data_IF_900614837513
#
_entry.id   IF_900614837513
#
_cell.length_a   1.000
_cell.length_b   1.000
_cell.length_c   1.000
_cell.angle_alpha   90.00
_cell.angle_beta   90.00
_cell.angle_gamma   90.00
#
_symmetry.space_group_name_H-M   'P 1'
#
loop_
_entity.id
_entity.type
_entity.pdbx_description
1 polymer ?
#
# COMPACT_ATOMS: atom_id res chain seq x y z
N UNK A 1 -16.56 11.35 47.67
CA UNK A 1 -15.92 12.37 47.30
C UNK A 1 -14.68 11.61 46.39
N UNK A 2 -13.82 11.05 46.48
CA UNK A 2 -12.72 10.70 46.12
C UNK A 2 -12.83 10.39 44.29
N UNK A 3 -13.86 9.58 44.03
CA UNK A 3 -14.57 9.06 42.62
C UNK A 3 -14.53 10.52 41.78
N UNK A 4 -14.86 11.85 42.66
CA UNK A 4 -15.25 12.86 41.66
C UNK A 4 -14.19 14.16 41.53
N UNK A 5 -13.18 14.04 42.58
CA UNK A 5 -11.82 14.54 42.43
C UNK A 5 -11.05 13.87 41.39
N UNK A 6 -10.92 12.59 41.28
CA UNK A 6 -10.25 11.76 40.36
C UNK A 6 -10.85 12.17 38.92
N UNK A 7 -11.54 11.78 38.48
CA UNK A 7 -12.40 12.34 37.59
C UNK A 7 -12.41 13.28 37.21
N UNK A 8 -12.51 14.74 37.79
CA UNK A 8 -12.09 15.99 37.25
C UNK A 8 -10.74 16.51 37.06
N UNK A 9 -9.42 15.80 37.76
CA UNK A 9 -8.58 15.85 37.46
C UNK A 9 -8.76 14.96 36.29
N UNK A 10 -8.43 14.12 36.28
CA UNK A 10 -8.06 13.40 34.81
C UNK A 10 -8.70 13.78 33.52
N UNK A 11 -10.15 13.97 33.38
CA UNK A 11 -11.17 14.94 32.50
C UNK A 11 -10.34 16.12 32.13
N UNK A 12 -9.96 17.05 33.47
CA UNK A 12 -9.64 18.23 32.80
C UNK A 12 -8.02 18.21 32.48
N UNK A 13 -7.51 17.29 33.22
CA UNK A 13 -5.70 16.84 32.32
C UNK A 13 -5.81 16.16 30.80
N UNK A 14 -6.58 15.05 30.68
CA UNK A 14 -6.73 14.74 29.50
C UNK A 14 -7.70 15.76 28.12
N UNK A 15 -8.32 16.99 28.71
CA UNK A 15 -8.60 18.12 27.77
C UNK A 15 -7.78 18.67 27.30
N UNK A 16 -7.23 18.91 28.19
CA UNK A 16 -6.17 20.40 28.42
C UNK A 16 -4.43 19.56 27.47
N UNK A 17 -4.34 18.37 27.48
CA UNK A 17 -3.26 17.71 26.82
C UNK A 17 -4.14 17.23 25.51
N UNK A 18 -4.71 16.86 25.25
CA UNK A 18 -5.77 17.20 23.43
C UNK A 18 -5.88 18.40 23.30
N UNK A 19 -6.05 19.26 23.55
CA UNK A 19 -6.00 20.51 23.57
C UNK A 19 -5.04 20.93 22.76
N UNK A 20 -3.56 20.73 23.56
CA UNK A 20 -2.52 21.44 23.18
C UNK A 20 -1.77 20.60 22.22
N UNK A 21 -2.11 19.14 22.18
CA UNK A 21 -1.92 18.42 20.87
C UNK A 21 -2.01 19.25 19.90
N UNK A 22 -3.43 18.70 19.24
CA UNK A 22 -4.26 19.42 18.88
C UNK A 22 -3.47 21.20 18.33
N UNK A 23 -3.02 22.09 19.25
CA UNK A 23 -2.45 22.97 18.62
C UNK A 23 -1.31 22.99 18.28
N UNK A 24 -0.43 21.93 18.19
CA UNK A 24 0.43 21.65 17.72
C UNK A 24 0.38 21.22 16.11
N UNK A 25 -0.92 20.31 15.80
CA UNK A 25 -0.94 20.08 14.57
C UNK A 25 -1.10 20.96 13.30
N UNK A 26 -1.38 21.00 12.06
CA UNK A 26 -1.16 21.95 11.38
C UNK A 26 -2.72 22.43 11.86
N UNK A 27 -3.06 24.12 10.93
CA UNK A 27 -3.69 24.63 11.19
C UNK A 27 -5.17 24.14 10.29
N UNK A 28 -5.33 23.42 9.40
CA UNK A 28 -6.40 22.72 8.88
C UNK A 28 -6.40 22.21 9.86
N UNK A 29 -6.23 21.17 10.66
CA UNK A 29 -6.57 20.02 11.78
C UNK A 29 -7.26 20.72 12.81
N UNK A 30 -6.34 21.98 13.11
CA UNK A 30 -6.60 22.40 14.66
C UNK A 30 -8.59 23.64 14.22
N UNK A 31 -8.82 23.98 13.07
CA UNK A 31 -9.88 24.47 13.04
C UNK A 31 -11.40 23.57 12.45
N UNK A 32 -10.70 22.74 12.66
CA UNK A 32 -11.77 21.48 11.34
C UNK A 32 -12.49 20.76 12.67
N UNK A 33 -13.71 19.90 12.74
CA UNK A 33 -14.88 19.19 13.38
C UNK A 33 -13.68 18.43 14.28
N UNK A 34 -14.44 18.35 15.09
CA UNK A 34 -14.00 17.03 16.02
C UNK A 34 -13.30 15.77 15.78
N UNK A 35 -14.67 15.92 14.57
CA UNK A 35 -14.50 14.55 13.68
C UNK A 35 -13.11 14.19 13.15
N UNK A 36 -12.54 15.14 11.95
CA UNK A 36 -11.32 15.37 11.71
C UNK A 36 -10.16 15.69 12.98
N UNK A 37 -9.95 16.11 13.89
CA UNK A 37 -9.35 16.24 15.32
C UNK A 37 -9.25 15.01 16.19
N UNK A 38 -9.91 14.54 15.85
CA UNK A 38 -10.12 12.93 16.33
C UNK A 38 -9.28 11.55 15.32
N UNK A 39 -9.42 12.19 14.35
CA UNK A 39 -8.54 11.22 13.23
C UNK A 39 -6.95 11.73 13.09
N UNK A 40 -6.78 12.79 13.38
CA UNK A 40 -5.60 13.45 13.33
C UNK A 40 -4.76 13.04 14.64
N UNK A 41 -5.74 13.19 15.92
CA UNK A 41 -5.19 12.60 16.93
C UNK A 41 -4.51 11.33 16.85
N UNK A 42 -5.38 10.23 16.10
CA UNK A 42 -3.88 8.80 15.98
C UNK A 42 -2.94 9.03 15.80
N UNK A 43 -2.45 9.66 14.98
CA UNK A 43 -0.98 10.13 14.70
C UNK A 43 0.03 10.12 15.53
N UNK A 44 -0.64 10.96 16.88
CA UNK A 44 -0.17 10.83 18.12
C UNK A 44 0.15 9.30 19.11
N UNK A 45 -0.92 8.75 18.60
CA UNK A 45 -0.98 7.16 19.01
C UNK A 45 -0.01 6.07 18.05
N UNK A 46 0.30 6.35 17.05
CA UNK A 46 0.76 5.90 16.18
C UNK A 46 2.53 6.22 16.10
N UNK A 47 2.77 7.13 16.78
CA UNK A 47 3.79 7.31 17.15
C UNK A 47 4.73 7.71 18.26
N UNK A 48 5.58 6.74 18.89
CA UNK A 48 6.63 6.78 20.01
C UNK A 48 7.68 6.52 19.79
N UNK A 49 8.52 6.43 20.98
CA UNK A 49 9.75 6.35 21.17
C UNK A 49 9.60 4.65 22.12
N UNK A 50 10.12 3.92 21.03
CA UNK A 50 10.21 2.27 21.52
C UNK A 50 11.23 1.91 21.20
N UNK A 51 11.71 0.72 23.00
CA UNK A 51 13.04 -0.01 22.90
C UNK A 51 12.80 -1.09 22.15
N UNK A 52 11.96 -1.70 21.89
CA UNK A 52 12.59 -3.09 21.30
C UNK A 52 12.00 -2.91 19.64
N UNK A 53 11.66 -2.24 18.64
CA UNK A 53 11.51 -1.76 17.73
C UNK A 53 11.90 -0.57 16.98
N UNK A 54 13.49 -0.52 17.02
CA UNK A 54 13.89 0.98 16.80
C UNK A 54 14.49 1.18 15.51
N UNK A 55 14.26 2.74 15.24
CA UNK A 55 14.85 2.80 13.76
C UNK A 55 16.28 2.66 14.24
N UNK A 56 17.05 2.44 12.52
CA UNK A 56 18.57 2.27 12.34
C UNK A 56 19.40 4.07 13.15
N UNK A 57 20.36 3.56 13.95
CA UNK A 57 21.09 4.54 14.42
C UNK A 57 21.82 5.24 12.91
N UNK A 58 21.45 6.69 12.92
CA UNK A 58 22.19 7.52 12.28
C UNK A 58 23.42 7.25 11.70
N UNK A 59 24.24 7.25 10.70
CA UNK A 59 25.76 7.04 10.44
C UNK A 59 26.69 8.15 11.25
N UNK A 60 27.34 8.06 11.89
CA UNK A 60 28.65 8.95 12.52
C UNK A 60 28.66 9.91 11.57
N UNK A 61 29.09 10.13 9.75
CA UNK A 61 29.05 10.83 8.76
C UNK A 61 27.86 12.10 8.60
N UNK A 62 26.76 11.57 9.60
CA UNK A 62 25.53 12.54 9.11
C UNK A 62 25.29 13.50 10.77
N UNK A 63 25.30 15.15 10.66
CA UNK A 63 25.82 15.62 11.42
C UNK A 63 24.87 15.63 12.73
N UNK A 64 25.12 15.89 13.82
CA UNK A 64 24.93 15.38 15.57
C UNK A 64 24.33 15.98 16.23
N UNK A 65 23.79 17.54 15.39
CA UNK A 65 23.88 18.36 16.33
C UNK A 65 22.07 18.33 17.26
N UNK A 66 21.17 17.97 17.20
CA UNK A 66 20.04 17.50 18.09
C UNK A 66 19.39 16.03 18.45
N UNK A 67 20.33 15.00 18.58
CA UNK A 67 19.86 13.65 18.68
C UNK A 67 19.81 13.72 20.37
N UNK A 68 18.66 13.02 20.39
CA UNK A 68 17.57 12.51 21.97
C UNK A 68 18.75 11.21 22.21
N UNK A 69 19.14 11.72 23.41
CA UNK A 69 20.18 10.16 23.84
C UNK A 69 19.22 9.73 24.98
N UNK A 70 19.04 8.66 25.28
CA UNK A 70 18.57 7.79 27.09
C UNK A 70 19.57 6.94 26.99
N UNK A 71 19.79 6.93 28.46
CA UNK A 71 21.04 5.53 28.71
C UNK A 71 19.76 4.69 29.27
N UNK A 72 20.40 3.72 28.62
CA UNK A 72 19.16 2.40 29.28
C UNK A 72 19.50 1.68 30.54
N UNK A 73 18.10 1.90 30.87
CA UNK A 73 18.60 1.70 32.59
C UNK A 73 19.15 0.06 32.69
N UNK A 74 18.77 -0.74 32.04
CA UNK A 74 18.88 -2.20 32.07
C UNK A 74 20.63 -2.45 31.76
N UNK A 75 21.23 -1.84 30.40
CA UNK A 75 22.40 -2.24 30.20
C UNK A 75 23.55 -1.70 30.38
N UNK A 76 22.97 -0.38 30.59
CA UNK A 76 23.51 1.00 30.93
C UNK A 76 24.61 1.97 29.39
N UNK A 77 24.10 1.41 28.71
CA UNK A 77 24.19 1.99 26.85
C UNK A 77 23.56 3.28 27.00
N UNK A 78 24.28 4.21 25.95
CA UNK A 78 23.78 5.59 25.45
C UNK A 78 22.88 4.98 24.16
N UNK A 79 21.78 5.15 24.04
CA UNK A 79 20.74 5.08 23.17
C UNK A 79 20.25 6.46 22.20
N UNK A 80 20.40 6.35 21.35
CA UNK A 80 20.01 7.67 20.59
C UNK A 80 18.00 7.27 19.72
N UNK A 81 17.36 7.88 20.45
CA UNK A 81 15.82 8.27 20.42
C UNK A 81 15.55 8.63 19.05
N UNK A 82 15.00 7.59 18.46
CA UNK A 82 14.21 7.83 17.09
C UNK A 82 13.15 7.66 17.38
N UNK A 83 11.93 7.99 17.33
CA UNK A 83 10.54 8.17 17.01
C UNK A 83 10.18 6.68 16.01
N UNK A 84 9.29 5.87 16.31
CA UNK A 84 9.01 4.72 15.51
C UNK A 84 7.53 4.72 14.71
N UNK A 85 7.39 4.33 13.75
CA UNK A 85 5.70 4.37 13.49
C UNK A 85 5.15 3.12 13.93
N UNK A 86 4.28 2.99 14.47
CA UNK A 86 3.30 1.93 14.71
C UNK A 86 2.88 1.16 13.18
N UNK A 87 3.41 -0.04 12.76
CA UNK A 87 3.01 -0.57 11.05
C UNK A 87 3.64 -0.19 10.01
N UNK A 88 4.79 0.60 10.73
CA UNK A 88 5.97 1.18 9.63
C UNK A 88 6.36 0.40 8.53
N UNK A 89 6.87 1.04 7.32
CA UNK A 89 7.74 0.39 6.22
C UNK A 89 8.85 -0.89 7.02
N UNK A 90 8.84 -2.15 6.83
CA UNK A 90 9.75 -3.05 7.48
C UNK A 90 11.28 -2.83 6.51
N UNK A 91 11.23 -2.02 5.60
CA UNK A 91 12.63 -1.44 5.37
C UNK A 91 13.18 -0.10 5.87
N UNK A 92 12.66 0.15 6.57
CA UNK A 92 13.29 1.57 7.72
C UNK A 92 13.10 1.48 8.65
N UNK A 93 12.75 0.08 9.59
CA UNK A 93 13.09 -0.25 11.05
C UNK A 93 14.42 -0.80 10.99
N UNK A 94 15.12 -0.65 12.42
CA UNK A 94 16.80 -0.96 12.67
C UNK A 94 16.16 -2.87 12.71
N UNK A 95 16.12 -3.93 11.52
CA UNK A 95 15.78 -5.07 11.82
C UNK A 95 16.72 -5.49 10.97
N UNK A 96 17.59 -5.69 11.85
CA UNK A 96 19.40 -6.95 11.60
C UNK A 96 17.90 -7.98 10.67
N UNK A 97 17.86 -8.08 9.52
CA UNK A 97 17.70 -9.64 8.84
C UNK A 97 16.09 -8.84 8.55
N UNK A 98 15.56 -7.81 7.68
CA UNK A 98 14.53 -7.14 7.32
C UNK A 98 13.81 -8.06 5.90
N UNK A 99 12.67 -8.78 5.91
CA UNK A 99 12.33 -9.92 4.78
C UNK A 99 11.86 -9.02 3.87
N UNK A 100 12.26 -8.93 2.64
CA UNK A 100 11.76 -8.45 1.09
C UNK A 100 10.87 -9.28 0.37
N UNK A 101 9.81 -9.97 0.91
CA UNK A 101 8.32 -10.53 0.41
C UNK A 101 7.53 -9.31 0.39
N UNK A 102 7.80 -8.47 0.01
CA UNK A 102 6.90 -7.25 -0.34
C UNK A 102 7.09 -6.72 -1.61
N UNK A 103 6.37 -6.55 -2.49
CA UNK A 103 6.71 -5.84 -4.19
C UNK A 103 6.20 -5.02 -3.91
N UNK A 104 4.62 -4.38 -3.64
CA UNK A 104 4.10 -2.97 -3.25
C UNK A 104 4.55 -2.03 -2.02
N UNK A 105 5.43 -2.48 -1.10
CA UNK A 105 6.06 -1.24 -0.40
C UNK A 105 7.34 -0.61 -1.12
N UNK A 106 7.80 -0.66 -1.85
CA UNK A 106 8.78 -0.26 -2.86
C UNK A 106 8.17 1.23 -3.49
N UNK A 107 6.77 1.11 -4.12
CA UNK A 107 6.13 1.43 -4.60
C UNK A 107 5.31 2.76 -3.70
N UNK A 108 4.77 2.02 -2.71
CA UNK A 108 3.85 3.16 -1.85
C UNK A 108 5.18 4.04 -0.89
N UNK A 109 6.59 3.87 -0.53
CA UNK A 109 7.37 4.36 -0.22
C UNK A 109 7.54 5.50 -2.01
N UNK A 110 7.79 5.26 -2.61
CA UNK A 110 8.08 6.03 -4.04
C UNK A 110 7.41 7.32 -3.80
N UNK A 111 5.88 6.63 -3.98
CA UNK A 111 4.76 7.62 -3.61
C UNK A 111 4.65 8.71 -2.43
N UNK A 112 5.02 8.18 -1.40
CA UNK A 112 5.04 8.92 -0.14
C UNK A 112 6.17 9.94 -0.06
N UNK A 113 7.06 9.81 -0.39
CA UNK A 113 7.89 11.04 -1.34
C UNK A 113 7.72 11.46 -2.32
N UNK A 114 7.38 11.31 -3.08
CA UNK A 114 6.32 12.11 -4.38
C UNK A 114 5.05 13.23 -3.78
N UNK A 115 4.56 12.72 -2.86
CA UNK A 115 3.69 13.23 -2.08
C UNK A 115 4.30 14.39 -1.26
N UNK A 116 5.45 14.20 -0.45
CA UNK A 116 5.97 14.96 0.19
C UNK A 116 6.90 16.07 -0.19
N UNK A 117 7.54 15.68 -1.69
CA UNK A 117 7.74 16.94 -2.29
C UNK A 117 6.98 17.91 -2.75
N UNK A 118 6.28 17.43 -3.33
CA UNK A 118 4.59 18.51 -3.13
C UNK A 118 3.78 19.37 -2.14
N UNK A 119 3.63 18.52 -0.67
CA UNK A 119 3.00 19.08 0.38
C UNK A 119 3.95 20.08 0.80
N UNK A 120 5.24 19.79 1.05
CA UNK A 120 6.33 20.28 1.94
C UNK A 120 6.75 21.62 1.30
N UNK A 121 7.07 22.81 2.10
CA UNK A 121 7.84 23.65 1.06
C UNK A 121 9.40 23.51 1.19
N UNK A 122 9.33 23.65 0.02
CA UNK A 122 11.03 22.61 -0.77
C UNK A 122 11.08 21.87 -0.28
N UNK A 123 10.54 20.52 0.03
CA UNK A 123 10.25 18.95 -0.03
C UNK A 123 10.99 18.20 -0.74
N UNK A 124 11.43 18.94 -1.76
CA UNK A 124 12.82 18.80 -3.01
C UNK A 124 14.26 18.42 -2.38
N UNK A 125 14.14 19.12 -1.17
CA UNK A 125 15.99 18.93 -1.07
C UNK A 125 15.74 18.01 -0.31
N UNK A 126 14.82 16.59 0.14
CA UNK A 126 14.63 15.42 0.75
C UNK A 126 15.48 14.49 -0.42
N UNK A 127 15.59 15.06 -1.41
CA UNK A 127 15.98 14.01 -3.10
C UNK A 127 17.70 13.89 -2.50
N UNK A 128 18.48 15.35 -1.57
CA UNK A 128 19.78 15.45 -1.86
C UNK A 128 20.55 15.32 -0.25
N UNK A 129 19.54 14.52 0.49
CA UNK A 129 19.66 14.28 1.93
C UNK A 129 20.41 13.21 2.06
N UNK A 130 21.30 12.65 2.70
CA UNK A 130 22.30 11.89 2.51
C UNK A 130 21.65 10.32 3.70
N UNK A 131 21.88 9.52 3.36
CA UNK A 131 21.48 8.30 4.11
C UNK A 131 22.38 7.20 4.38
N UNK A 132 22.05 6.41 5.32
CA UNK A 132 22.91 5.09 5.74
C UNK A 132 22.69 4.08 4.82
N UNK A 133 22.85 3.75 3.55
CA UNK A 133 22.51 2.57 2.80
C UNK A 133 23.65 0.96 3.64
N UNK A 134 22.85 0.58 4.70
CA UNK A 134 22.94 -0.94 5.26
C UNK A 134 22.84 -1.81 4.58
N UNK A 135 22.83 -2.32 3.34
CA UNK A 135 23.15 -3.34 2.47
C UNK A 135 24.04 -2.51 1.50
N UNK A 136 25.35 -2.62 1.63
CA UNK A 136 25.74 -1.83 0.30
C UNK A 136 25.89 -2.77 -0.95
N UNK A 137 25.81 -3.91 -0.74
CA UNK A 137 26.29 -4.72 -2.39
C UNK A 137 24.47 -5.80 -1.83
N UNK A 138 24.58 -5.98 -3.54
CA UNK A 138 23.49 -7.45 -3.25
C UNK A 138 23.63 -8.38 -3.21
N UNK A 139 23.68 -8.56 -2.19
CA UNK A 139 23.80 -10.29 -1.32
C UNK A 139 22.53 -10.96 -2.17
N UNK A 140 22.68 -12.16 -2.01
CA UNK A 140 21.80 -13.54 -1.65
C UNK A 140 21.78 -13.42 -0.38
N UNK A 141 20.06 -13.25 -0.10
CA UNK A 141 20.10 -13.87 1.66
C UNK A 141 19.91 -15.05 1.41
N UNK A 142 19.76 -15.70 2.76
CA UNK A 142 19.44 -17.02 2.92
C UNK A 142 17.80 -17.23 2.34
N UNK A 143 17.10 -18.56 2.11
CA UNK A 143 15.76 -18.80 1.82
C UNK A 143 15.52 -20.24 2.51
N UNK A 144 14.65 -19.99 2.70
CA UNK A 144 14.22 -21.99 4.00
C UNK A 144 13.14 -21.26 4.81
N UNK A 145 12.51 -22.50 5.58
CA UNK A 145 12.19 -22.50 6.62
C UNK A 145 12.48 -21.29 7.99
N UNK A 146 13.45 -20.92 8.06
CA UNK A 146 13.68 -20.14 9.27
C UNK A 146 13.26 -18.97 9.03
N UNK A 147 12.80 -18.76 8.16
CA UNK A 147 12.28 -17.16 7.54
C UNK A 147 10.83 -17.37 6.97
N UNK A 148 10.63 -18.22 6.94
CA UNK A 148 8.83 -18.49 6.90
C UNK A 148 8.76 -19.77 6.96
N UNK A 149 8.24 -20.74 7.87
CA UNK A 149 7.71 -21.87 8.31
C UNK A 149 6.45 -22.69 7.32
N UNK A 150 5.84 -21.59 6.18
CA UNK A 150 4.39 -21.87 5.62
C UNK A 150 4.71 -21.83 4.15
N UNK A 151 5.76 -20.91 4.06
CA UNK A 151 5.54 -20.72 2.37
C UNK A 151 6.50 -21.72 1.61
N UNK A 152 6.43 -22.09 0.46
CA UNK A 152 6.72 -23.09 -0.24
C UNK A 152 7.96 -22.67 -1.00
N UNK A 153 9.21 -23.75 -1.13
CA UNK A 153 10.14 -23.10 -1.83
C UNK A 153 10.34 -22.29 -3.30
N UNK A 154 9.22 -22.64 -4.02
CA UNK A 154 8.72 -21.58 -4.98
C UNK A 154 8.72 -20.38 -5.27
N UNK A 155 7.55 -20.25 -3.17
CA UNK A 155 7.32 -19.05 -3.09
C UNK A 155 8.46 -17.98 -2.74
N UNK A 156 9.39 -18.48 -2.64
CA UNK A 156 10.74 -18.14 -2.56
C UNK A 156 11.25 -17.21 -3.89
N UNK A 157 11.21 -17.81 -4.83
CA UNK A 157 12.05 -17.39 -5.56
C UNK A 157 10.99 -16.63 -6.53
N UNK A 158 11.06 -15.15 -6.48
CA UNK A 158 10.09 -14.00 -7.59
C UNK A 158 10.92 -13.64 -8.27
N UNK A 159 10.70 -13.66 -9.73
CA UNK A 159 10.94 -12.63 -10.58
C UNK A 159 10.15 -11.60 -10.45
N UNK A 160 10.76 -10.21 -10.87
CA UNK A 160 10.30 -9.15 -10.76
C UNK A 160 10.35 -7.84 -12.38
N UNK A 161 9.72 -7.93 -13.16
CA UNK A 161 10.05 -7.02 -14.18
C UNK A 161 9.24 -5.99 -15.07
N UNK A 162 9.94 -5.05 -15.88
CA UNK A 162 8.21 -4.74 -16.89
C UNK A 162 8.16 -5.23 -18.35
N UNK A 163 6.98 -5.31 -18.54
CA UNK A 163 6.22 -5.87 -19.60
C UNK A 163 6.61 -4.58 -20.78
N UNK A 164 7.62 -5.02 -21.73
CA UNK A 164 8.06 -4.13 -22.92
C UNK A 164 7.21 -3.48 -23.67
N UNK A 165 5.96 -4.42 -23.54
CA UNK A 165 5.02 -4.20 -24.89
C UNK A 165 3.55 -3.33 -23.86
N UNK A 166 3.29 -3.31 -22.90
CA UNK A 166 2.38 -2.55 -21.93
C UNK A 166 2.94 -1.42 -21.21
N UNK A 167 4.51 -1.57 -21.00
CA UNK A 167 5.05 -1.15 -19.93
C UNK A 167 4.52 -1.23 -18.31
N UNK A 168 3.88 -2.32 -18.00
CA UNK A 168 3.26 -2.15 -16.71
C UNK A 168 4.70 -3.33 -16.29
N UNK A 169 4.57 -3.02 -14.68
CA UNK A 169 5.08 -3.63 -13.74
C UNK A 169 4.83 -5.28 -13.35
N UNK A 170 5.44 -6.25 -13.34
CA UNK A 170 5.10 -7.92 -13.26
C UNK A 170 5.84 -7.77 -12.12
N UNK A 171 5.35 -9.18 -11.66
CA UNK A 171 5.94 -10.02 -10.56
C UNK A 171 5.30 -10.75 -9.93
N UNK A 172 6.32 -11.87 -8.88
CA UNK A 172 5.20 -12.85 -8.03
C UNK A 172 4.94 -13.99 -8.85
N UNK A 173 4.43 -15.06 -7.97
CA UNK A 173 3.64 -15.91 -8.74
C UNK A 173 2.85 -16.84 -7.74
N UNK A 174 2.26 -17.62 -8.05
CA UNK A 174 1.31 -17.95 -7.52
C UNK A 174 1.19 -18.78 -6.04
N UNK A 175 2.76 -18.73 -5.40
CA UNK A 175 3.19 -19.62 -4.16
C UNK A 175 3.32 -18.39 -3.51
N UNK A 176 3.45 -17.11 -4.01
CA UNK A 176 3.67 -15.64 -3.04
C UNK A 176 2.78 -15.02 -2.99
N UNK A 177 2.85 -13.91 -1.78
CA UNK A 177 2.01 -12.88 -1.26
C UNK A 177 2.58 -11.67 -1.48
N UNK A 178 3.28 -11.13 -2.50
CA UNK A 178 3.55 -9.94 -2.78
C UNK A 178 3.00 -8.41 -2.43
N UNK A 179 1.72 -8.27 -2.40
CA UNK A 179 0.72 -7.05 -2.07
C UNK A 179 0.27 -7.04 -1.10
N UNK A 180 -0.30 -6.49 -0.32
CA UNK A 180 -1.42 -6.16 0.67
C UNK A 180 -2.21 -6.79 1.02
N UNK A 181 -2.83 -8.19 -0.12
CA UNK A 181 -3.40 -9.12 0.30
C UNK A 181 -2.37 -10.23 -0.13
N UNK A 182 -1.56 -10.37 1.29
CA UNK A 182 -0.49 -11.04 1.70
C UNK A 182 -0.85 -12.25 2.19
N UNK A 183 -1.84 -12.77 2.81
CA UNK A 183 -2.64 -13.80 3.80
C UNK A 183 -1.57 -14.93 3.12
N UNK A 184 -0.77 -15.78 3.45
CA UNK A 184 -0.14 -17.13 3.56
C UNK A 184 -1.21 -18.21 4.07
N UNK A 185 -1.53 -19.19 3.26
CA UNK A 185 -2.51 -20.27 4.05
C UNK A 185 -1.09 -21.03 5.40
N UNK A 186 -1.58 -21.57 6.44
CA UNK A 186 -0.80 -21.81 7.40
C UNK A 186 -1.65 -23.51 8.10
N UNK A 187 -2.78 -23.63 8.15
CA UNK A 187 -3.43 -24.96 8.32
C UNK A 187 -3.15 -26.32 7.39
N UNK A 188 -2.47 -27.01 7.74
CA UNK A 188 -2.28 -28.42 7.56
C UNK A 188 -3.88 -29.33 7.85
N UNK A 189 -4.33 -28.97 8.75
CA UNK A 189 -5.70 -29.89 9.17
C UNK A 189 -6.23 -29.25 7.59
N UNK A 190 -6.89 -28.46 7.42
CA UNK A 190 -7.07 -27.61 6.08
C UNK A 190 -6.88 -28.12 5.05
N UNK A 191 -5.66 -28.42 4.83
CA UNK A 191 -4.71 -28.58 3.63
C UNK A 191 -4.37 -27.21 2.74
N UNK A 192 -4.18 -26.15 3.43
CA UNK A 192 -4.05 -24.79 2.94
C UNK A 192 -2.37 -24.35 3.33
N UNK A 193 -1.93 -24.97 4.29
CA UNK A 193 -0.53 -24.57 4.36
C UNK A 193 0.24 -24.88 3.31
N UNK A 194 0.58 -23.03 2.99
CA UNK A 194 1.80 -22.62 1.88
C UNK A 194 1.16 -22.35 0.52
N UNK A 195 -0.33 -22.32 0.48
CA UNK A 195 -1.09 -21.44 0.00
C UNK A 195 -1.19 -20.17 -0.16
N UNK A 196 -0.86 -18.93 -0.90
CA UNK A 196 -1.48 -18.00 -1.09
C UNK A 196 -2.79 -17.83 -0.82
N UNK A 197 -3.72 -17.39 -0.02
CA UNK A 197 -5.27 -17.13 -0.45
C UNK A 197 -4.96 -16.23 -1.54
N UNK A 198 -4.89 -14.85 -1.96
CA UNK A 198 -4.79 -14.00 -2.76
C UNK A 198 -3.25 -13.76 -3.42
N UNK A 199 -2.97 -14.80 -4.13
CA UNK A 199 -1.61 -14.78 -4.95
C UNK A 199 -1.91 -13.70 -5.95
N UNK A 200 -1.58 -12.22 -5.97
CA UNK A 200 -1.92 -11.32 -6.84
C UNK A 200 -0.66 -11.26 -8.46
N UNK A 201 0.27 -12.31 -8.61
CA UNK A 201 0.99 -12.31 -9.45
C UNK A 201 0.80 -11.72 -11.11
N UNK A 202 1.87 -11.68 -11.72
CA UNK A 202 1.61 -10.48 -12.60
C UNK A 202 1.30 -8.70 -12.56
N UNK A 203 0.81 -8.23 -13.27
CA UNK A 203 0.69 -6.72 -13.02
C UNK A 203 -0.59 -6.59 -11.91
N UNK A 204 -0.77 -6.28 -11.24
CA UNK A 204 -1.14 -5.54 -10.27
C UNK A 204 -1.74 -3.92 -10.41
N UNK A 205 -3.11 -3.90 -10.59
CA UNK A 205 -3.44 -2.74 -10.78
C UNK A 205 -2.93 -1.68 -9.73
N UNK A 206 -2.81 -1.48 -8.49
CA UNK A 206 -2.30 -0.12 -8.08
C UNK A 206 -1.18 -0.59 -7.64
N UNK A 207 0.04 -1.43 -8.17
CA UNK A 207 1.21 -1.22 -8.53
C UNK A 207 0.96 -0.53 -9.79
N UNK A 208 0.96 -0.87 -11.22
CA UNK A 208 0.93 -0.14 -11.89
C UNK A 208 0.40 1.47 -12.04
N UNK A 209 -0.58 1.86 -11.35
CA UNK A 209 -0.63 3.19 -10.96
C UNK A 209 0.38 3.76 -10.37
N UNK A 210 1.05 3.19 -9.16
CA UNK A 210 1.92 3.87 -8.05
C UNK A 210 3.65 3.77 -9.16
N UNK A 211 3.55 2.89 -10.00
CA UNK A 211 4.55 3.24 -11.06
C UNK A 211 4.49 3.93 -12.00
N UNK A 212 3.12 4.52 -12.63
CA UNK A 212 3.20 5.32 -13.28
C UNK A 212 3.51 6.50 -12.74
N UNK A 213 2.49 7.30 -11.49
CA UNK A 213 2.74 8.11 -10.84
C UNK A 213 4.35 8.60 -10.45
N UNK A 214 5.11 7.32 -10.28
CA UNK A 214 6.67 7.74 -9.64
C UNK A 214 7.15 8.10 -10.73
N UNK A 215 6.78 7.73 -12.33
CA UNK A 215 7.64 7.87 -13.19
C UNK A 215 7.11 9.30 -14.03
N UNK A 216 5.83 9.79 -13.75
CA UNK A 216 5.62 10.90 -14.27
C UNK A 216 5.93 12.18 -12.81
N UNK A 217 6.30 11.99 -11.80
CA UNK A 217 6.77 12.53 -10.52
C UNK A 217 8.83 13.08 -11.02
N UNK A 218 8.68 11.49 -11.12
CA UNK A 218 10.73 11.80 -11.28
C UNK A 218 11.19 12.72 -12.67
N UNK A 219 10.10 12.19 -13.96
CA UNK A 219 9.94 12.85 -15.49
C UNK A 219 10.10 14.73 -14.84
N UNK A 220 9.05 15.19 -13.97
CA UNK A 220 9.10 16.55 -13.61
C UNK A 220 10.31 16.58 -13.14
N UNK A 221 10.98 16.01 -11.67
CA UNK A 221 11.58 15.91 -10.79
C UNK A 221 13.26 16.47 -11.98
N UNK A 222 13.71 15.98 -12.61
CA UNK A 222 14.18 15.95 -13.67
C UNK A 222 14.28 17.03 -14.78
N UNK A 223 13.39 17.44 -15.36
CA UNK A 223 12.93 18.74 -16.08
C UNK A 223 13.15 19.95 -14.75
N UNK A 224 12.92 20.26 -13.43
CA UNK A 224 13.37 21.31 -12.38
C UNK A 224 14.90 20.79 -12.33
N UNK A 225 15.63 20.00 -12.76
CA UNK A 225 17.29 19.13 -12.48
C UNK A 225 17.04 19.37 -10.79
N UNK A 226 16.24 18.58 -10.39
CA UNK A 226 16.45 17.68 -9.03
C UNK A 226 16.88 16.36 -8.92
N UNK A 227 16.47 15.74 -10.51
CA UNK A 227 16.97 14.60 -10.71
C UNK A 227 17.36 14.08 -12.09
N UNK A 228 18.89 13.60 -12.19
CA UNK A 228 19.65 13.69 -13.04
C UNK A 228 19.52 12.51 -13.89
N UNK A 229 18.63 11.51 -14.05
CA UNK A 229 18.43 10.92 -14.96
C UNK A 229 17.04 10.46 -15.70
N UNK A 230 17.32 10.33 -16.83
CA UNK A 230 16.60 10.31 -17.81
C UNK A 230 15.77 8.76 -18.38
N UNK A 231 16.34 8.25 -17.97
CA UNK A 231 16.08 6.93 -18.53
C UNK A 231 16.61 5.93 -17.35
N UNK A 232 16.81 4.31 -18.17
CA UNK A 232 16.98 3.18 -17.49
C UNK A 232 17.44 2.28 -18.61
N UNK A 233 18.54 1.45 -18.45
CA UNK A 233 19.05 0.39 -18.92
C UNK A 233 18.16 -0.89 -19.18
N UNK A 234 17.94 -1.36 -20.09
CA UNK A 234 17.71 -2.49 -20.17
C UNK A 234 17.93 -3.60 -20.83
N UNK A 235 18.25 -4.64 -20.12
CA UNK A 235 19.19 -5.66 -21.34
C UNK A 235 18.08 -6.56 -22.46
N UNK A 236 18.24 -6.34 -23.54
CA UNK A 236 17.38 -7.30 -24.11
C UNK A 236 18.47 -8.48 -24.52
N UNK A 237 17.27 -9.55 -24.98
CA UNK A 237 18.18 -10.92 -25.05
C UNK A 237 18.68 -11.38 -26.63
N UNK A 238 18.63 -10.35 -27.46
CA UNK A 238 19.29 -10.32 -28.66
C UNK A 238 20.18 -9.37 -29.22
N UNK A 239 20.61 -8.10 -28.50
CA UNK A 239 20.80 -6.55 -29.29
C UNK A 239 21.94 -5.46 -28.86
N UNK A 240 21.56 -6.65 -26.94
CA UNK A 240 22.80 -5.52 -26.12
C UNK A 240 21.60 -4.47 -25.41
N UNK A 241 22.38 -4.00 -24.62
CA UNK A 241 21.67 -3.03 -23.40
C UNK A 241 20.87 -1.83 -24.26
N UNK A 242 19.38 -1.70 -24.03
CA UNK A 242 18.46 -0.90 -24.66
C UNK A 242 18.00 0.18 -23.80
N UNK A 243 18.31 1.59 -24.21
CA UNK A 243 18.44 2.79 -23.26
C UNK A 243 16.74 2.64 -23.39
N UNK A 244 15.75 3.24 -22.20
CA UNK A 244 14.04 2.82 -22.37
C UNK A 244 14.11 4.48 -21.55
N UNK A 245 13.92 5.20 -22.18
CA UNK A 245 13.67 7.02 -21.30
C UNK A 245 12.23 6.90 -20.50
N UNK A 246 12.11 7.74 -19.43
CA UNK A 246 10.98 7.17 -18.29
C UNK A 246 9.97 7.68 -19.19
N UNK A 247 9.74 8.69 -20.49
CA UNK A 247 8.82 9.30 -21.04
C UNK A 247 7.98 8.38 -22.14
N UNK A 248 8.84 7.39 -22.44
CA UNK A 248 8.45 6.13 -23.28
C UNK A 248 8.07 5.33 -22.59
N UNK A 249 8.68 5.23 -21.30
CA UNK A 249 7.86 3.87 -20.04
C UNK A 249 6.29 4.74 -19.73
N UNK A 250 6.59 6.05 -19.17
CA UNK A 250 5.23 6.68 -19.60
C UNK A 250 4.03 6.30 -19.68
N UNK A 251 4.66 6.47 -21.37
CA UNK A 251 3.37 6.71 -22.82
C UNK A 251 3.20 4.97 -22.70
N UNK A 252 3.86 4.39 -22.63
CA UNK A 252 3.42 2.76 -23.01
C UNK A 252 2.28 2.38 -21.42
N UNK A 253 2.86 2.61 -20.51
CA UNK A 253 2.09 2.43 -19.49
C UNK A 253 0.47 3.04 -19.95
N UNK A 254 0.33 4.55 -19.92
CA UNK A 254 -1.05 5.43 -20.50
C UNK A 254 -1.96 5.04 -21.71
N UNK A 255 -1.36 4.22 -22.75
CA UNK A 255 -1.53 3.57 -24.39
C UNK A 255 -2.02 2.38 -24.08
N UNK A 256 -1.74 1.77 -23.01
CA UNK A 256 -2.42 0.25 -22.62
C UNK A 256 -2.86 0.21 -21.54
N UNK A 257 -3.12 0.78 -20.35
CA UNK A 257 -3.69 0.62 -19.02
C UNK A 257 -5.55 0.38 -19.15
N UNK A 258 -6.18 1.27 -20.27
CA UNK A 258 -7.52 0.63 -19.75
C UNK A 258 -7.84 0.03 -21.06
N UNK A 259 -6.96 -0.23 -22.07
CA UNK A 259 -7.15 -1.41 -22.75
C UNK A 259 -7.34 -2.87 -22.50
N UNK A 260 -6.53 -3.05 -21.12
CA UNK A 260 -5.96 -4.52 -20.68
C UNK A 260 -6.80 -4.19 -19.41
N UNK A 261 -7.12 -3.29 -18.76
CA UNK A 261 -7.53 -3.53 -17.41
C UNK A 261 -9.33 -3.60 -17.73
N UNK A 262 -9.57 -2.57 -18.97
CA UNK A 262 -11.42 -2.57 -18.67
C UNK A 262 -11.89 -3.88 -19.13
N UNK A 263 -12.83 -4.32 -18.26
CA UNK A 263 -13.89 -4.86 -19.00
C UNK A 263 -14.88 -4.95 -19.43
N UNK A 264 -15.15 -4.59 -21.07
CA UNK A 264 -16.70 -4.19 -21.78
C UNK A 264 -17.67 -5.00 -21.16
N UNK A 265 -18.62 -4.47 -21.90
CA UNK A 265 -19.48 -5.55 -22.18
C UNK A 265 -19.85 -6.76 -23.42
N UNK A 266 -18.72 -6.73 -24.31
CA UNK A 266 -18.48 -7.53 -25.40
C UNK A 266 -17.55 -8.58 -25.11
N UNK A 267 -17.00 -8.46 -23.97
CA UNK A 267 -15.94 -9.42 -23.14
C UNK A 267 -16.81 -10.85 -23.00
N UNK A 268 -15.88 -11.93 -23.79
CA UNK A 268 -16.65 -13.12 -23.76
C UNK A 268 -15.57 -14.21 -22.94
N UNK A 269 -14.51 -13.45 -22.41
CA UNK A 269 -13.96 -14.65 -21.63
C UNK A 269 -14.38 -15.33 -20.63
N UNK A 270 -14.19 -16.71 -20.84
CA UNK A 270 -15.13 -17.72 -19.49
C UNK A 270 -14.27 -17.48 -18.21
N UNK A 271 -14.05 -16.44 -17.87
CA UNK A 271 -13.22 -15.99 -16.69
C UNK A 271 -13.99 -14.94 -15.96
N UNK A 272 -15.02 -14.49 -17.14
CA UNK A 272 -15.36 -13.13 -16.12
C UNK A 272 -16.69 -13.41 -15.62
N UNK A 273 -16.56 -12.56 -14.40
CA UNK A 273 -17.93 -13.10 -13.28
C UNK A 273 -18.71 -11.51 -13.69
N UNK A 274 -17.69 -10.19 -13.50
CA UNK A 274 -18.74 -9.28 -13.75
C UNK A 274 -18.15 -8.28 -15.29
N UNK A 275 -19.07 -7.47 -15.34
CA UNK A 275 -18.51 -6.89 -16.66
C UNK A 275 -18.83 -5.68 -16.32
N UNK A 276 -18.38 -4.12 -17.09
CA UNK A 276 -18.12 -3.09 -16.67
C UNK A 276 -17.10 -2.33 -15.34
N UNK A 277 -16.48 -3.56 -14.92
CA UNK A 277 -15.53 -3.26 -14.00
C UNK A 277 -14.13 -3.28 -14.60
N UNK A 278 -12.64 -2.88 -14.05
CA UNK A 278 -11.23 -2.96 -13.72
C UNK A 278 -11.10 -4.48 -13.28
N UNK A 279 -10.31 -4.90 -13.83
CA UNK A 279 -9.52 -6.30 -13.67
C UNK A 279 -8.63 -5.94 -12.58
N UNK A 280 -8.34 -6.94 -11.97
CA UNK A 280 -7.69 -6.81 -9.90
C UNK A 280 -5.94 -7.14 -10.69
N UNK A 281 -6.15 -7.86 -11.77
CA UNK A 281 -4.58 -7.88 -12.27
C UNK A 281 -4.60 -8.78 -13.56
N UNK A 282 -3.67 -8.35 -14.33
CA UNK A 282 -3.02 -8.70 -15.88
C UNK A 282 -2.16 -10.04 -15.83
N UNK A 283 -2.48 -10.81 -16.51
CA UNK A 283 -1.32 -12.09 -16.52
C UNK A 283 -1.09 -12.81 -15.31
N UNK A 284 -2.24 -12.79 -14.44
CA UNK A 284 -1.74 -13.89 -13.28
C UNK A 284 -1.31 -15.14 -13.63
N UNK A 285 -0.79 -16.15 -13.06
CA UNK A 285 -0.55 -17.19 -12.98
C UNK A 285 -2.05 -17.94 -13.33
N UNK A 286 -3.01 -17.94 -12.08
CA UNK A 286 -4.33 -18.42 -11.76
C UNK A 286 -5.42 -17.16 -12.55
N UNK A 287 -5.63 -17.87 -14.07
CA UNK A 287 -6.11 -16.56 -14.92
C UNK A 287 -7.60 -16.18 -14.45
N UNK A 288 -8.49 -16.72 -14.02
CA UNK A 288 -9.79 -16.22 -13.23
C UNK A 288 -9.49 -15.18 -12.09
N UNK A 289 -8.47 -14.85 -11.35
CA UNK A 289 -7.74 -13.63 -10.57
C UNK A 289 -7.62 -12.25 -11.09
N UNK A 290 -7.45 -12.11 -12.49
CA UNK A 290 -7.79 -11.15 -13.09
C UNK A 290 -8.30 -10.35 -13.05
N UNK A 291 -10.04 -11.38 -13.06
CA UNK A 291 -11.22 -10.96 -13.38
C UNK A 291 -11.90 -10.71 -12.64
N UNK A 292 -11.09 -10.84 -11.33
CA UNK A 292 -12.32 -10.42 -9.67
C UNK A 292 -12.41 -9.30 -9.33
N UNK A 293 -13.79 -8.84 -9.37
CA UNK A 293 -13.99 -7.31 -8.79
C UNK A 293 -13.55 -7.16 -7.13
N UNK A 294 -12.77 -7.00 -6.90
CA UNK A 294 -11.89 -6.41 -5.99
C UNK A 294 -11.79 -4.77 -5.99
N UNK A 295 -11.29 -3.98 -4.80
CA UNK A 295 -11.40 -2.45 -4.35
C UNK A 295 -10.23 -1.53 -4.88
N UNK A 296 -9.25 -2.88 -5.41
CA UNK A 296 -7.47 -2.33 -5.84
C UNK A 296 -7.43 -1.28 -6.97
N UNK A 297 -8.85 -1.24 -7.41
CA UNK A 297 -8.57 -0.49 -8.72
C UNK A 297 -9.20 1.04 -8.25
N UNK A 298 -9.72 1.22 -6.99
CA UNK A 298 -10.01 2.35 -6.29
C UNK A 298 -8.72 3.40 -5.72
N UNK A 299 -7.58 2.25 -5.45
CA UNK A 299 -6.57 3.22 -5.12
C UNK A 299 -5.79 3.64 -6.53
N UNK A 300 -5.41 2.74 -7.74
CA UNK A 300 -5.42 3.18 -8.50
C UNK A 300 -5.85 4.63 -9.22
N UNK A 301 -7.21 4.87 -9.12
CA UNK A 301 -7.92 5.73 -9.80
C UNK A 301 -7.54 7.12 -9.28
N UNK A 302 -7.27 7.23 -8.25
CA UNK A 302 -7.13 7.83 -6.97
C UNK A 302 -5.70 8.75 -7.27
N UNK A 303 -4.47 7.67 -7.52
CA UNK A 303 -3.26 7.55 -7.14
C UNK A 303 -3.03 8.40 -8.68
N UNK A 304 -3.23 7.59 -10.02
CA UNK A 304 -3.46 7.57 -11.22
C UNK A 304 -4.69 8.24 -11.92
N UNK A 305 -5.46 9.48 -11.56
CA UNK A 305 -6.72 9.36 -12.47
C UNK A 305 -6.64 9.51 -14.22
N UNK A 306 -5.64 10.07 -14.24
CA UNK A 306 -5.16 9.95 -15.82
C UNK A 306 -5.28 8.93 -17.15
N UNK A 307 -5.00 7.94 -15.80
CA UNK A 307 -4.92 6.53 -16.73
C UNK A 307 -6.28 5.90 -16.92
N UNK A 308 -7.42 6.44 -16.14
CA UNK A 308 -8.82 6.24 -16.46
C UNK A 308 -9.57 6.87 -17.46
N UNK A 309 -10.47 5.86 -17.85
CA UNK A 309 -11.55 6.94 -18.84
C UNK A 309 -12.87 6.79 -18.21
N UNK A 310 -12.90 8.46 -18.03
CA UNK A 310 -14.32 8.81 -17.20
C UNK A 310 -15.21 7.68 -16.95
N UNK A 311 -16.02 7.95 -18.18
CA UNK A 311 -17.25 7.38 -17.84
C UNK A 311 -17.14 5.67 -17.33
N UNK A 312 -16.06 4.92 -17.61
CA UNK A 312 -15.75 3.55 -17.44
C UNK A 312 -15.56 3.63 -15.81
N UNK A 313 -14.50 4.51 -15.28
CA UNK A 313 -14.33 4.24 -13.85
C UNK A 313 -15.40 5.07 -12.79
N UNK A 314 -16.36 5.70 -14.02
CA UNK A 314 -17.43 6.04 -12.72
C UNK A 314 -18.53 4.77 -12.66
N UNK A 315 -18.80 4.19 -14.28
CA UNK A 315 -19.56 2.71 -13.94
C UNK A 315 -18.34 1.85 -12.67
N UNK A 316 -17.69 1.74 -12.73
CA UNK A 316 -16.90 0.84 -11.91
C UNK A 316 -16.91 1.36 -10.53
N UNK A 317 -17.34 2.59 -10.03
CA UNK A 317 -17.62 2.72 -8.96
C UNK A 317 -18.74 2.83 -8.22
N UNK A 318 -19.72 2.94 -9.18
CA UNK A 318 -20.97 2.28 -9.10
C UNK A 318 -21.26 0.85 -8.24
N UNK A 319 -20.42 0.17 -9.25
CA UNK A 319 -20.30 -0.97 -8.98
C UNK A 319 -20.12 -1.14 -6.98
N UNK A 320 -18.86 -0.74 -7.23
CA UNK A 320 -18.28 -0.38 -5.65
C UNK A 320 -19.47 -0.48 -4.44
N UNK A 321 -20.04 1.10 -4.61
CA UNK A 321 -21.28 1.22 -4.21
C UNK A 321 -22.20 0.27 -3.94
N UNK A 322 -22.69 -0.33 -4.61
CA UNK A 322 -23.72 -1.08 -4.82
C UNK A 322 -23.63 -2.82 -3.79
N UNK A 323 -22.23 -3.22 -4.37
CA UNK A 323 -21.48 -4.47 -4.22
C UNK A 323 -20.65 -4.26 -2.93
N UNK A 324 -19.36 -3.79 -2.72
CA UNK A 324 -18.49 -3.82 -2.30
C UNK A 324 -18.55 -2.72 -1.01
N UNK A 325 -19.12 -1.93 -0.93
CA UNK A 325 -19.48 -0.64 0.25
C UNK A 325 -20.17 -1.70 1.05
N UNK A 326 -19.69 -1.74 2.49
CA UNK A 326 -19.83 -2.10 3.62
C UNK A 326 -20.31 -1.20 4.62
N UNK A 327 -20.53 -1.37 6.16
CA UNK A 327 -21.24 -0.47 6.85
C UNK A 327 -19.87 0.23 7.09
N UNK A 328 -19.18 0.13 7.19
CA UNK A 328 -17.40 0.92 7.39
C UNK A 328 -16.23 0.62 6.70
N UNK A 329 -16.18 -0.41 6.39
CA UNK A 329 -14.77 -0.70 5.50
C UNK A 329 -15.73 -1.30 3.88
N UNK A 330 -14.90 -1.25 2.72
CA UNK A 330 -15.02 -1.93 1.88
C UNK A 330 -14.54 -3.70 1.71
N UNK A 331 -15.99 -4.28 0.92
CA UNK A 331 -15.19 -5.96 0.88
C UNK A 331 -14.10 -6.01 -0.38
N UNK A 332 -13.09 -6.92 0.42
CA UNK A 332 -11.79 -7.14 -0.17
C UNK A 332 -12.38 -8.21 -1.26
N UNK A 333 -13.72 -8.66 -1.76
CA UNK A 333 -13.89 -9.55 -2.97
C UNK A 333 -15.38 -9.57 -3.18
N UNK A 334 -16.13 -9.54 -4.33
CA UNK A 334 -17.17 -9.34 -4.47
C UNK A 334 -17.99 -10.47 -4.03
N UNK A 335 -19.40 -10.92 -3.28
CA UNK A 335 -19.77 -11.82 -2.46
C UNK A 335 -20.36 -12.58 -3.74
N UNK A 336 -20.39 -12.59 -4.68
CA UNK A 336 -21.15 -13.44 -5.60
C UNK A 336 -19.86 -14.20 -6.17
N UNK A 337 -18.50 -13.97 -5.71
CA UNK A 337 -17.55 -14.99 -6.21
C UNK A 337 -17.68 -16.17 -5.54
N UNK A 338 -17.52 -17.35 -5.74
CA UNK A 338 -17.05 -18.71 -5.44
C UNK A 338 -16.21 -18.66 -3.62
N UNK A 339 -14.89 -17.50 -3.84
CA UNK A 339 -14.01 -17.86 -3.09
C UNK A 339 -14.61 -16.51 -2.02
N UNK A 340 -15.57 -16.11 -2.05
CA UNK A 340 -16.34 -15.08 -0.89
C UNK A 340 -16.49 -15.67 0.39
N UNK A 341 -15.93 -15.21 1.60
CA UNK A 341 -15.72 -15.48 3.06
C UNK A 341 -15.65 -13.85 3.73
N UNK A 342 -16.62 -13.78 4.18
CA UNK A 342 -16.62 -12.36 4.91
C UNK A 342 -16.46 -12.21 6.42
N UNK A 343 -16.94 -12.93 6.94
CA UNK A 343 -16.47 -13.18 8.36
C UNK A 343 -14.71 -13.65 8.77
N UNK A 344 -14.03 -13.32 8.90
CA UNK A 344 -12.41 -13.55 9.18
C UNK A 344 -12.84 -13.82 10.45
N UNK A 345 -12.01 -15.51 10.90
CA UNK A 345 -11.03 -15.84 12.12
C UNK A 345 -9.99 -16.29 12.07
N UNK A 346 -9.30 -15.99 12.77
CA UNK A 346 -7.71 -15.96 12.59
C UNK A 346 -7.89 -17.61 13.81
N UNK A 347 -8.26 -17.78 14.76
CA UNK A 347 -8.28 -19.10 15.61
C UNK A 347 -9.79 -20.17 14.92
N UNK A 348 -9.72 -19.73 14.12
CA UNK A 348 -10.43 -21.22 13.39
C UNK A 348 -9.84 -22.36 12.97
N UNK A 349 -9.64 -23.53 13.93
CA UNK A 349 -8.86 -24.64 13.62
C UNK A 349 -9.81 -25.37 12.72
N UNK A 350 -10.66 -25.66 11.56
CA UNK A 350 -11.61 -26.42 11.42
C UNK A 350 -11.08 -27.13 9.96
N UNK A 351 -11.76 -27.87 9.35
CA UNK A 351 -11.38 -28.58 7.96
C UNK A 351 -11.63 -27.72 6.74
N UNK A 352 -12.43 -26.61 7.14
CA UNK A 352 -12.43 -25.76 5.59
C UNK A 352 -11.19 -24.78 5.51
N UNK A 353 -10.91 -25.08 3.94
CA UNK A 353 -9.85 -25.11 3.10
C UNK A 353 -9.60 -23.08 3.51
N UNK A 354 -11.18 -22.81 3.14
CA UNK A 354 -11.21 -21.41 2.67
C UNK A 354 -11.16 -20.52 4.48
N UNK A 355 -11.64 -20.73 5.36
CA UNK A 355 -11.85 -20.27 6.62
C UNK A 355 -10.41 -20.65 7.43
N UNK A 356 -10.20 -21.65 7.53
CA UNK A 356 -8.68 -22.15 8.48
C UNK A 356 -7.73 -21.28 8.80
N UNK A 357 -7.39 -20.80 9.89
CA UNK A 357 -6.67 -20.10 10.38
C UNK A 357 -6.45 -18.50 9.69
N UNK A 358 -7.55 -18.22 9.53
CA UNK A 358 -7.86 -16.97 8.28
C UNK A 358 -7.81 -16.49 7.26
N UNK A 359 -7.60 -17.87 6.39
CA UNK A 359 -7.27 -18.35 5.16
C UNK A 359 -8.02 -16.81 4.39
N UNK A 360 -9.32 -16.32 4.57
CA UNK A 360 -10.26 -15.67 3.81
C UNK A 360 -10.10 -14.06 4.28
N UNK A 361 -8.74 -13.90 4.57
CA UNK A 361 -8.71 -12.62 5.82
C UNK A 361 -8.43 -11.53 4.26
N UNK A 362 -8.46 -11.87 3.31
CA UNK A 362 -8.70 -10.68 1.75
C UNK A 362 -9.57 -11.27 0.91
N UNK A 363 -10.46 -12.58 1.00
CA UNK A 363 -11.99 -12.88 0.23
C UNK A 363 -12.75 -12.42 1.06
N UNK A 364 -13.17 -11.30 1.28
CA UNK A 364 -14.32 -10.97 1.69
C UNK A 364 -14.33 -9.91 2.65
N UNK A 365 -13.48 -9.80 3.75
CA UNK A 365 -13.82 -8.43 4.73
C UNK A 365 -13.31 -7.21 4.09
N UNK A 366 -14.14 -6.97 5.33
CA UNK A 366 -14.46 -5.33 5.12
C UNK A 366 -13.19 -4.37 5.38
N UNK A 367 -12.54 -4.09 4.51
CA UNK A 367 -11.37 -2.88 5.00
C UNK A 367 -11.48 -1.68 4.92
N UNK A 368 -11.16 -0.98 6.33
CA UNK A 368 -11.39 0.48 5.96
C UNK A 368 -10.56 1.07 5.80
N UNK A 369 -9.05 1.04 5.03
CA UNK A 369 -8.50 2.22 4.80
C UNK A 369 -8.64 2.52 3.36
N UNK A 370 -9.42 1.71 2.70
CA UNK A 370 -9.79 1.69 1.26
C UNK A 370 -11.38 2.28 1.51
N UNK A 371 -12.01 2.80 2.40
CA UNK A 371 -12.89 3.79 2.49
C UNK A 371 -12.50 5.23 2.41
N UNK A 372 -11.27 5.53 2.57
CA UNK A 372 -10.42 6.70 2.15
C UNK A 372 -10.23 6.64 1.11
N UNK A 373 -9.93 5.69 0.29
CA UNK A 373 -9.83 5.82 -0.96
C UNK A 373 -10.90 5.48 -2.07
N UNK A 374 -11.80 5.09 -1.41
CA UNK A 374 -13.40 5.40 -2.55
C UNK A 374 -13.73 6.52 -1.98
N UNK A 375 -13.64 7.11 -0.82
CA UNK A 375 -14.96 8.44 -0.74
C UNK A 375 -13.80 9.47 -1.49
N UNK A 376 -12.50 9.74 -1.26
CA UNK A 376 -11.92 10.89 -2.79
C UNK A 376 -11.62 9.93 -3.81
N UNK A 377 -11.90 9.07 -4.41
CA UNK A 377 -12.43 8.45 -6.07
C UNK A 377 -13.46 9.24 -6.33
N UNK A 378 -14.54 8.77 -5.18
CA UNK A 378 -16.36 9.55 -5.73
C UNK A 378 -15.92 10.53 -5.81
N UNK A 379 -14.89 11.81 -5.18
CA UNK A 379 -15.33 13.08 -5.02
C UNK A 379 -14.26 13.59 -6.47
N UNK A 380 -13.25 12.84 -6.72
CA UNK A 380 -12.96 13.43 -7.86
C UNK A 380 -13.42 13.09 -9.53
N UNK A 381 -14.37 11.87 -9.07
CA UNK A 381 -14.82 11.47 -10.56
C UNK A 381 -16.37 11.97 -10.56
N UNK A 382 -16.79 12.46 -9.35
CA UNK A 382 -18.00 13.16 -9.43
C UNK A 382 -17.97 14.68 -9.91
N UNK A 383 -17.17 15.33 -9.81
CA UNK A 383 -16.53 16.45 -10.10
C UNK A 383 -16.18 16.46 -11.59
N UNK A 384 -15.12 15.72 -11.76
CA UNK A 384 -15.16 15.49 -13.18
C UNK A 384 -16.04 15.35 -14.22
N UNK A 385 -17.19 14.29 -13.75
CA UNK A 385 -18.45 14.21 -14.20
C UNK A 385 -19.24 14.98 -14.04
N UNK A 386 -19.37 16.23 -13.53
CA UNK A 386 -20.21 17.38 -13.36
C UNK A 386 -21.61 16.89 -12.92
N UNK A 387 -21.59 15.36 -11.89
CA UNK A 387 -22.82 14.84 -11.04
C UNK A 387 -22.18 15.78 -9.40
N UNK A 388 -23.66 16.13 -9.40
CA UNK A 388 -23.78 17.43 -8.14
C UNK A 388 -23.94 16.72 -7.24
N UNK A 389 -24.51 15.43 -6.92
CA UNK A 389 -25.11 14.32 -5.70
C UNK A 389 -23.62 14.11 -4.55
N UNK A 390 -23.06 15.04 -4.71
CA UNK A 390 -22.26 14.80 -2.91
C UNK A 390 -23.04 14.74 -1.66
N UNK A 391 -24.05 14.88 -1.43
CA UNK A 391 -25.22 14.67 -0.32
C UNK A 391 -24.98 13.77 0.14
N UNK A 392 -24.50 12.41 -0.61
CA UNK A 392 -25.56 11.07 -0.32
C UNK A 392 -23.82 10.31 0.37
N UNK A 393 -22.58 10.61 0.23
CA UNK A 393 -21.18 10.30 0.84
C UNK A 393 -21.00 9.94 1.88
N UNK A 394 -21.71 10.76 2.98
CA UNK A 394 -21.50 11.45 4.09
C UNK A 394 -22.84 10.81 5.20
N UNK A 395 -23.17 10.41 4.95
CA UNK A 395 -25.05 9.96 5.86
C UNK A 395 -24.92 8.73 6.06
#
# INVERSE_FOLDING_TARGET
MIPIYFDLIISGSYDLLIEHSCKLLSQFIYNSSKFVRSLGQTSIELISFVRNARLPLLSSNIVKSDLIEEKDEETLEIIQLIPSLAGGFPYLSYIKNARYNSRDAVWWWLCSISIYTKLVPNGYNILNDKVSRLYPNDYKRGFGYNLDSCMKDEGFIIEISIDQKTGFVYGGNRWNCGTWMDKMGSSEKAMNKGHPATPRDGSAIELVALCRTTISWIIQMNKQNYFPYDSIKISSDSSGKTKLFFTDWLNRIDENFEKEFWIDQSNLSEYVNRKQIYKDTINSTLKWTDFQLRPNFIIASVIAPEMFNKTHIWLALKQVETILLGKYGIKTLDPSDYNYVGDYNYDDDSYDYKCAHGFNYHNGPEWLWLTGYYIRAKLYWSKKNKIIQIYMIIQ
#
